data_IF_896037183761
#
_entry.id   IF_896037183761
#
_cell.length_a   1.000
_cell.length_b   1.000
_cell.length_c   1.000
_cell.angle_alpha   90.00
_cell.angle_beta   90.00
_cell.angle_gamma   90.00
#
_symmetry.space_group_name_H-M   'P 1'
#
loop_
_entity.id
_entity.type
_entity.pdbx_description
1 polymer ?
#
# COMPACT_ATOMS: atom_id res chain seq x y z
N UNK A 1 -6.18 1.99 18.13
CA UNK A 1 -6.07 2.79 17.38
C UNK A 1 -6.85 3.32 16.57
N UNK A 2 -7.02 5.03 16.79
CA UNK A 2 -8.30 5.85 16.14
C UNK A 2 -7.96 6.62 15.00
N UNK A 3 -8.48 6.46 14.18
CA UNK A 3 -8.58 7.13 12.24
C UNK A 3 -9.45 8.26 12.49
N UNK A 4 -10.61 8.26 13.48
CA UNK A 4 -11.25 9.18 13.73
C UNK A 4 -11.33 10.79 12.86
N UNK A 5 -12.09 11.21 12.12
CA UNK A 5 -12.01 12.41 11.30
C UNK A 5 -10.26 12.03 10.31
N UNK A 6 -9.87 11.41 10.04
CA UNK A 6 -9.00 11.12 9.45
C UNK A 6 -9.31 10.72 7.84
N UNK A 7 -9.05 11.26 6.58
CA UNK A 7 -9.07 10.45 5.47
C UNK A 7 -7.88 10.13 4.68
N UNK A 8 -8.26 8.70 4.27
CA UNK A 8 -7.07 7.48 3.40
C UNK A 8 -7.49 7.65 1.81
N UNK A 9 -6.08 7.55 1.52
CA UNK A 9 -6.32 7.15 -0.10
C UNK A 9 -5.65 5.52 -0.07
N UNK A 10 -6.44 4.58 -0.78
CA UNK A 10 -5.72 2.90 -0.97
C UNK A 10 -6.07 3.08 -2.60
N UNK A 11 -4.19 3.02 -2.84
CA UNK A 11 -4.36 2.81 -3.96
C UNK A 11 -4.51 0.99 -4.53
N UNK A 12 -5.04 1.02 -5.42
CA UNK A 12 -5.64 -0.80 -6.14
C UNK A 12 -6.42 -1.05 -5.37
N UNK A 13 -6.92 -0.44 -4.19
CA UNK A 13 -8.21 -0.40 -2.97
C UNK A 13 -9.22 -1.76 -3.49
N UNK A 14 -9.42 -1.91 -4.58
CA UNK A 14 -10.75 -3.06 -5.09
C UNK A 14 -10.52 -4.54 -4.56
N UNK A 15 -9.54 -5.13 -4.50
CA UNK A 15 -9.49 -6.45 -4.45
C UNK A 15 -8.08 -6.87 -3.27
N UNK A 16 -7.98 -7.96 -2.84
CA UNK A 16 -6.54 -8.57 -2.22
C UNK A 16 -6.20 -7.71 -1.02
N UNK A 17 -4.54 -7.37 -0.94
CA UNK A 17 -4.59 -6.17 0.35
C UNK A 17 -5.05 -4.87 0.54
N UNK A 18 -5.11 -4.61 -0.86
CA UNK A 18 -5.69 -3.06 -0.95
C UNK A 18 -7.03 -2.80 -0.40
N UNK A 19 -7.70 -3.60 -0.30
CA UNK A 19 -9.21 -4.04 0.18
C UNK A 19 -8.42 -4.20 1.60
N UNK A 20 -7.88 -5.11 2.06
CA UNK A 20 -8.30 -6.11 3.30
C UNK A 20 -7.52 -4.52 4.18
N UNK A 21 -6.77 -3.88 3.60
CA UNK A 21 -5.92 -2.14 3.98
C UNK A 21 -7.75 -1.84 4.29
N UNK A 22 -8.11 -0.99 2.80
CA UNK A 22 -9.25 0.15 3.18
C UNK A 22 -10.17 -0.40 4.34
N UNK A 23 -10.39 -1.49 4.63
CA UNK A 23 -11.53 -2.22 5.00
C UNK A 23 -10.89 -1.87 6.21
N UNK A 24 -9.81 -2.25 6.84
CA UNK A 24 -9.28 -1.99 8.32
C UNK A 24 -9.10 -0.78 8.32
N UNK A 25 -8.88 0.48 7.96
CA UNK A 25 -8.84 1.75 8.38
C UNK A 25 -9.90 2.60 8.48
N UNK A 26 -11.17 1.72 7.53
CA UNK A 26 -12.56 2.01 7.48
C UNK A 26 -13.02 1.68 9.36
N UNK A 27 -12.71 0.95 9.46
CA UNK A 27 -12.84 -0.28 11.05
C UNK A 27 -12.39 0.94 12.06
N UNK A 28 -11.40 1.42 12.01
CA UNK A 28 -10.31 2.23 12.60
C UNK A 28 -10.71 3.85 12.75
N UNK A 29 -11.93 3.98 12.04
CA UNK A 29 -13.01 5.23 11.90
C UNK A 29 -12.09 6.12 10.79
N UNK A 30 -11.48 5.87 9.94
CA UNK A 30 -11.30 6.69 8.95
C UNK A 30 -12.38 6.61 7.57
N UNK A 31 -12.27 8.14 7.38
CA UNK A 31 -13.22 8.13 5.78
C UNK A 31 -11.98 7.82 4.51
N UNK A 32 -12.42 6.78 3.49
CA UNK A 32 -12.18 6.18 2.72
C UNK A 32 -12.19 6.34 1.31
N UNK A 33 -10.43 6.74 0.40
CA UNK A 33 -11.05 6.38 -0.77
C UNK A 33 -10.32 5.48 -1.46
N UNK A 34 -11.06 4.91 -2.48
CA UNK A 34 -10.32 3.70 -3.20
C UNK A 34 -9.97 4.45 -4.68
N UNK A 35 -8.75 3.96 -5.02
CA UNK A 35 -8.41 3.71 -6.43
C UNK A 35 -8.20 2.90 -7.21
N UNK A 36 -8.59 2.50 -8.50
CA UNK A 36 -8.49 1.13 -9.03
C UNK A 36 -8.73 1.92 -10.40
N UNK A 37 -8.33 0.99 -11.64
CA UNK A 37 -7.50 0.84 -12.98
C UNK A 37 -9.22 0.76 -13.84
N UNK A 38 -9.99 -0.94 -13.75
CA UNK A 38 -10.80 -1.11 -14.51
C UNK A 38 -11.58 -2.01 -13.55
N UNK A 39 -11.76 -2.21 -12.18
CA UNK A 39 -12.44 -3.76 -12.28
C UNK A 39 -13.35 -2.53 -11.33
N UNK A 40 -14.70 -2.33 -11.68
CA UNK A 40 -15.82 -1.63 -11.03
C UNK A 40 -17.20 -2.68 -10.44
N UNK A 41 -16.65 -3.61 -10.65
CA UNK A 41 -17.38 -4.48 -9.61
C UNK A 41 -16.83 -4.74 -8.49
N UNK A 42 -15.61 -5.31 -8.50
CA UNK A 42 -14.78 -5.17 -7.14
C UNK A 42 -14.52 -4.24 -6.58
N UNK A 43 -14.29 -2.75 -7.25
CA UNK A 43 -14.79 -1.79 -6.31
C UNK A 43 -16.06 -1.26 -5.55
N UNK A 44 -16.78 -1.77 -6.67
CA UNK A 44 -18.29 -1.77 -5.49
C UNK A 44 -18.40 -2.29 -4.69
N UNK A 45 -18.09 -3.84 -4.84
CA UNK A 45 -17.57 -4.79 -3.23
C UNK A 45 -16.99 -4.20 -2.57
N UNK A 46 -16.14 -3.16 -2.73
CA UNK A 46 -15.16 -2.90 -1.53
C UNK A 46 -15.54 -1.73 -0.52
N UNK A 47 -16.54 -0.80 -1.37
CA UNK A 47 -17.55 0.09 -1.18
C UNK A 47 -18.10 -0.01 -0.13
N UNK A 48 -19.20 -1.72 -0.50
CA UNK A 48 -20.47 -1.99 0.49
C UNK A 48 -19.44 -2.32 1.60
N UNK A 49 -18.42 -3.24 1.45
CA UNK A 49 -17.79 -3.43 2.97
C UNK A 49 -17.48 -2.38 3.39
N UNK A 50 -17.10 -1.37 2.98
CA UNK A 50 -16.58 -0.37 3.77
C UNK A 50 -17.89 0.70 4.32
N UNK A 51 -18.69 0.63 3.65
CA UNK A 51 -20.41 1.46 4.13
C UNK A 51 -20.54 0.36 5.80
N UNK A 52 -20.51 -1.28 5.65
CA UNK A 52 -20.61 -1.93 6.38
C UNK A 52 -20.24 -1.51 7.78
N UNK A 53 -18.99 -0.77 7.78
CA UNK A 53 -18.19 -0.24 8.93
C UNK A 53 -18.74 0.84 9.15
N UNK A 54 -19.60 1.55 8.32
CA UNK A 54 -19.87 3.03 8.97
C UNK A 54 -19.07 4.16 8.10
N UNK A 55 -18.12 3.67 7.31
CA UNK A 55 -17.85 4.90 6.72
C UNK A 55 -17.44 5.90 5.56
N UNK A 56 -17.55 6.79 5.72
CA UNK A 56 -17.60 7.84 4.58
C UNK A 56 -16.79 7.41 3.48
N UNK A 57 -17.18 6.98 2.45
CA UNK A 57 -16.23 6.30 0.99
C UNK A 57 -16.85 6.65 -0.28
N UNK A 58 -15.11 6.35 -0.82
CA UNK A 58 -15.48 6.58 -2.98
C UNK A 58 -14.69 5.39 -3.15
N UNK A 59 -14.92 5.09 -4.50
CA UNK A 59 -14.16 4.61 -5.31
C UNK A 59 -13.92 5.57 -6.80
N UNK A 60 -12.65 5.60 -6.48
CA UNK A 60 -12.15 6.65 -8.03
C UNK A 60 -11.43 5.60 -9.41
N UNK A 61 -11.64 5.51 -10.32
CA UNK A 61 -11.43 5.02 -11.66
C UNK A 61 -10.62 5.95 -12.03
N UNK A 62 -9.64 5.15 -12.22
CA UNK A 62 -8.02 5.74 -13.00
C UNK A 62 -7.08 5.27 -13.10
N UNK A 63 -6.05 5.57 -13.77
CA UNK A 63 -4.90 4.63 -14.37
C UNK A 63 -3.22 5.62 -13.47
N UNK A 64 -2.88 5.62 -12.21
CA UNK A 64 -2.15 5.63 -11.69
C UNK A 64 -0.38 5.49 -12.39
N UNK A 65 -0.79 5.12 -13.59
CA UNK A 65 0.90 5.45 -14.06
C UNK A 65 0.89 6.46 -15.31
N UNK A 66 0.29 7.37 -15.23
CA UNK A 66 -0.34 8.21 -15.24
C UNK A 66 -0.10 9.28 -14.17
N UNK A 67 0.98 10.45 -14.52
CA UNK A 67 1.34 11.57 -13.34
C UNK A 67 0.03 12.31 -13.62
N UNK A 68 -0.35 12.72 -14.36
CA UNK A 68 -1.74 13.96 -14.34
C UNK A 68 -2.63 12.85 -13.66
N UNK A 69 -3.29 12.17 -14.11
CA UNK A 69 -4.02 11.14 -13.45
C UNK A 69 -3.98 11.13 -11.85
N UNK A 70 -3.21 11.27 -11.45
CA UNK A 70 -2.17 11.22 -9.94
C UNK A 70 -3.09 12.21 -9.48
N UNK A 71 -2.45 13.39 -9.69
CA UNK A 71 -3.04 14.70 -9.51
C UNK A 71 -4.44 14.81 -9.86
N UNK A 72 -5.09 14.42 -10.65
CA UNK A 72 -6.59 14.35 -10.67
C UNK A 72 -7.17 13.85 -9.24
N UNK A 73 -6.34 12.31 -9.17
CA UNK A 73 -7.19 11.41 -8.18
C UNK A 73 -7.00 11.97 -6.89
N UNK A 74 -5.67 12.39 -6.41
CA UNK A 74 -5.69 13.40 -5.15
C UNK A 74 -6.33 14.66 -4.58
N UNK A 75 -6.85 15.49 -6.09
CA UNK A 75 -8.09 16.41 -6.06
C UNK A 75 -9.04 16.53 -5.81
N UNK A 76 -9.84 15.09 -6.70
CA UNK A 76 -10.98 14.39 -6.24
C UNK A 76 -11.50 14.11 -5.30
N UNK A 77 -10.29 13.18 -4.70
CA UNK A 77 -10.07 12.81 -2.97
C UNK A 77 -10.38 14.25 -1.93
N UNK A 78 -9.38 15.19 -2.57
CA UNK A 78 -9.53 16.47 -1.54
C UNK A 78 -10.83 17.25 -1.72
N UNK A 79 -11.54 17.23 -2.96
CA UNK A 79 -12.74 18.02 -3.35
C UNK A 79 -13.64 17.38 -2.77
N UNK A 80 -13.79 16.26 -2.71
CA UNK A 80 -14.70 15.19 -1.96
C UNK A 80 -14.79 15.27 -0.50
N UNK A 81 -13.72 15.28 0.43
CA UNK A 81 -13.25 14.83 1.55
C UNK A 81 -13.12 16.53 2.80
N UNK A 82 -12.52 17.08 1.78
CA UNK A 82 -11.97 18.48 1.90
C UNK A 82 -10.69 18.40 2.99
N UNK A 83 -9.83 16.77 2.61
CA UNK A 83 -8.74 17.04 2.87
C UNK A 83 -7.43 15.44 2.48
N UNK A 84 -6.99 15.28 2.76
CA UNK A 84 -6.07 13.82 2.36
C UNK A 84 -4.98 13.54 4.17
N UNK A 85 -5.29 12.69 4.80
CA UNK A 85 -4.06 12.61 5.47
C UNK A 85 -3.20 11.15 5.06
N UNK A 86 -3.78 10.37 5.03
CA UNK A 86 -2.92 8.89 4.87
C UNK A 86 -3.36 8.61 3.25
N UNK A 87 -2.20 8.34 2.90
CA UNK A 87 -1.99 7.63 1.72
C UNK A 87 -1.19 6.31 1.84
N UNK A 88 -1.84 5.29 1.07
CA UNK A 88 -1.17 3.40 0.86
C UNK A 88 -1.01 3.30 -0.63
N UNK A 89 0.54 3.72 -0.37
CA UNK A 89 0.78 2.72 -2.20
C UNK A 89 0.99 1.47 -2.14
N UNK A 90 -0.30 0.98 -2.95
CA UNK A 90 -0.40 -0.63 -2.55
C UNK A 90 -0.53 -0.74 -4.18
N UNK A 91 -0.10 -0.49 -4.98
CA UNK A 91 -0.45 -0.51 -6.59
C UNK A 91 1.00 -1.24 -7.21
N UNK A 92 0.93 -2.77 -7.76
CA UNK A 92 2.05 -3.08 -8.36
C UNK A 92 1.77 -4.56 -9.21
N UNK A 93 2.61 -4.68 -10.09
CA UNK A 93 2.20 -5.76 -11.33
C UNK A 93 3.33 -6.85 -10.88
N UNK A 94 3.03 -7.95 -10.83
CA UNK A 94 4.63 -8.81 -10.76
C UNK A 94 4.52 -9.83 -11.93
N UNK A 95 5.47 -10.21 -12.20
CA UNK A 95 5.82 -11.07 -13.52
C UNK A 95 7.14 -11.79 -13.16
N UNK A 96 6.81 -13.20 -13.33
CA UNK A 96 8.25 -14.08 -13.14
C UNK A 96 8.33 -14.25 -14.98
N UNK A 97 10.05 -14.12 -14.91
CA UNK A 97 10.86 -14.28 -16.12
C UNK A 97 12.42 -13.87 -15.65
N UNK A 98 13.39 -14.72 -16.45
CA UNK A 98 14.68 -14.11 -16.02
C UNK A 98 14.66 -13.21 -16.72
N UNK A 99 15.92 -12.30 -16.45
CA UNK A 99 16.27 -11.29 -17.14
C UNK A 99 16.48 -11.27 -18.59
N UNK A 100 16.98 -12.62 -19.73
CA UNK A 100 17.22 -12.98 -20.77
C UNK A 100 15.63 -13.05 -21.78
N UNK A 101 14.65 -13.89 -20.83
CA UNK A 101 13.64 -13.98 -21.35
C UNK A 101 12.41 -12.72 -21.48
N UNK A 102 12.63 -11.78 -20.59
CA UNK A 102 11.47 -10.74 -20.26
C UNK A 102 11.95 -9.69 -21.10
N UNK A 103 10.88 -9.21 -21.88
CA UNK A 103 11.22 -8.20 -22.72
C UNK A 103 11.42 -6.53 -22.12
N UNK A 104 12.11 -5.16 -22.82
CA UNK A 104 12.22 -4.33 -22.26
C UNK A 104 10.56 -3.79 -22.00
N UNK A 105 9.88 -3.97 -22.75
CA UNK A 105 8.46 -3.56 -21.75
C UNK A 105 8.21 -3.91 -20.79
N UNK A 106 8.11 -5.54 -20.68
CA UNK A 106 7.79 -5.58 -19.13
C UNK A 106 8.50 -5.09 -17.99
N UNK A 107 9.81 -5.00 -18.80
CA UNK A 107 10.46 -3.71 -17.25
C UNK A 107 10.06 -2.34 -17.10
N UNK A 108 9.65 -2.03 -18.37
CA UNK A 108 9.02 -0.56 -18.22
C UNK A 108 7.69 -0.72 -17.40
N UNK A 109 7.29 -1.88 -17.84
CA UNK A 109 5.94 -2.03 -17.23
C UNK A 109 5.89 -2.23 -15.63
N UNK A 110 6.46 -2.97 -15.19
CA UNK A 110 7.30 -3.41 -13.73
C UNK A 110 7.76 -2.13 -13.06
N UNK A 111 8.53 -1.39 -13.60
CA UNK A 111 9.22 -0.16 -12.77
C UNK A 111 7.88 1.04 -12.76
N UNK A 112 7.04 1.00 -13.70
CA UNK A 112 6.18 1.91 -13.90
C UNK A 112 5.15 1.57 -12.69
N UNK A 113 4.95 0.21 -12.61
CA UNK A 113 3.63 0.12 -11.92
C UNK A 113 3.82 0.32 -10.40
N UNK A 114 5.08 -0.18 -10.17
CA UNK A 114 5.47 -0.60 -9.21
C UNK A 114 6.32 0.77 -8.30
N UNK A 115 7.14 1.65 -9.04
CA UNK A 115 8.05 2.56 -8.93
C UNK A 115 7.11 3.67 -9.41
N UNK A 116 6.63 3.90 -10.50
CA UNK A 116 6.87 5.39 -10.38
C UNK A 116 5.12 5.38 -10.12
N UNK A 117 4.41 4.88 -9.63
CA UNK A 117 2.82 4.77 -9.57
C UNK A 117 3.26 5.27 -7.76
N UNK A 118 4.27 4.87 -6.97
CA UNK A 118 4.72 5.47 -5.86
C UNK A 118 5.10 6.59 -5.82
N UNK A 119 5.73 7.34 -6.70
CA UNK A 119 6.44 8.67 -7.08
C UNK A 119 5.34 9.51 -7.21
N UNK A 120 4.59 9.07 -8.11
CA UNK A 120 3.34 9.90 -8.76
C UNK A 120 2.07 10.44 -7.81
N UNK A 121 1.66 9.23 -7.02
CA UNK A 121 0.78 9.24 -5.93
C UNK A 121 1.14 10.22 -4.40
N UNK A 122 2.71 9.82 -4.74
CA UNK A 122 2.73 10.88 -3.35
C UNK A 122 3.12 11.82 -3.45
N UNK A 123 4.07 12.36 -4.59
CA UNK A 123 4.26 13.66 -5.18
C UNK A 123 2.97 14.70 -5.36
N UNK A 124 1.79 14.16 -5.44
CA UNK A 124 0.83 14.86 -5.76
C UNK A 124 -0.29 14.84 -4.59
N UNK A 125 0.63 14.20 -3.32
CA UNK A 125 -0.31 14.45 -2.17
C UNK A 125 0.60 15.18 -1.23
N UNK A 126 1.81 15.29 -1.63
CA UNK A 126 2.76 15.84 -0.34
C UNK A 126 2.07 17.54 -0.11
N UNK A 127 1.43 18.47 -0.94
CA UNK A 127 0.87 19.96 -1.07
C UNK A 127 -0.47 19.68 0.02
N UNK A 128 -0.98 18.86 0.04
CA UNK A 128 -2.05 18.88 0.53
C UNK A 128 -1.50 18.10 2.36
N UNK A 129 -1.10 17.21 2.60
CA UNK A 129 -0.44 16.59 3.73
C UNK A 129 0.37 17.70 4.40
N UNK A 130 1.02 18.17 4.02
CA UNK A 130 2.10 19.47 4.32
C UNK A 130 0.70 20.89 4.80
N UNK A 131 -0.50 21.29 4.40
CA UNK A 131 -1.27 22.13 4.49
C UNK A 131 -1.42 21.59 5.91
N UNK A 132 -1.91 19.66 6.20
CA UNK A 132 -2.11 19.45 7.04
C UNK A 132 -1.81 19.42 8.56
N UNK A 133 -0.12 19.40 8.29
CA UNK A 133 0.61 19.37 9.27
C UNK A 133 0.69 17.91 9.93
N UNK A 134 0.43 17.11 9.16
CA UNK A 134 -0.17 15.74 9.99
C UNK A 134 -0.22 14.27 8.43
N UNK A 135 0.47 13.89 8.20
CA UNK A 135 0.45 13.29 7.02
C UNK A 135 0.80 11.51 7.32
N UNK A 136 0.49 10.43 6.52
CA UNK A 136 1.41 9.13 6.86
C UNK A 136 0.70 8.56 5.14
N UNK A 137 2.27 8.63 5.18
CA UNK A 137 2.71 7.43 3.48
C UNK A 137 3.06 6.25 3.86
N UNK A 138 2.06 5.41 3.40
CA UNK A 138 2.33 3.90 3.56
C UNK A 138 2.76 2.98 2.19
N UNK A 139 3.84 2.80 1.89
CA UNK A 139 4.09 2.26 0.64
C UNK A 139 4.38 0.27 0.75
N UNK A 140 3.68 -0.13 0.12
CA UNK A 140 4.03 -1.69 -0.41
C UNK A 140 5.04 -2.09 -0.74
N UNK A 141 6.39 -2.14 0.12
CA UNK A 141 7.42 -2.75 -0.85
C UNK A 141 7.05 -4.53 -0.88
N UNK A 142 8.30 -5.59 -0.90
CA UNK A 142 7.97 -6.81 -0.78
C UNK A 142 9.24 -7.28 0.56
N UNK A 143 9.43 -8.50 0.78
CA UNK A 143 10.06 -8.79 1.81
C UNK A 143 11.36 -9.15 1.28
N UNK A 144 12.45 -8.85 1.75
CA UNK A 144 14.19 -8.37 1.38
C UNK A 144 14.23 -7.13 0.44
N UNK A 145 12.92 -6.60 0.19
CA UNK A 145 13.73 -4.94 -0.37
C UNK A 145 14.66 -4.16 0.48
N UNK A 146 14.63 -3.97 1.63
CA UNK A 146 15.47 -3.30 2.45
C UNK A 146 16.69 -3.62 2.54
N UNK A 147 17.06 -5.44 2.31
CA UNK A 147 18.59 -5.56 1.81
C UNK A 147 18.92 -5.55 0.33
N UNK A 148 17.84 -5.06 -0.75
CA UNK A 148 18.01 -5.08 -1.83
C UNK A 148 18.36 -6.51 -2.50
N UNK A 149 17.63 -7.78 -1.94
CA UNK A 149 17.53 -9.04 -2.10
C UNK A 149 17.13 -9.59 -3.26
N UNK A 150 17.97 -10.33 -4.14
CA UNK A 150 18.10 -10.94 -5.33
C UNK A 150 17.67 -12.52 -5.26
N UNK A 151 16.76 -11.98 -6.13
CA UNK A 151 16.13 -13.57 -6.24
C UNK A 151 15.93 -13.65 -7.95
N UNK A 152 16.26 -15.11 -8.29
CA UNK A 152 16.55 -15.33 -9.57
C UNK A 152 14.85 -15.01 -10.11
N UNK A 153 13.95 -14.93 -11.28
CA UNK A 153 13.19 -14.69 -12.22
C UNK A 153 12.03 -13.56 -11.94
N UNK A 154 12.66 -12.41 -11.04
CA UNK A 154 12.02 -11.58 -10.50
C UNK A 154 12.66 -10.47 -10.33
N UNK A 155 13.95 -10.20 -11.11
CA UNK A 155 14.78 -9.01 -11.53
C UNK A 155 14.62 -7.37 -11.23
N UNK A 156 13.59 -7.15 -12.14
CA UNK A 156 12.43 -5.90 -12.46
C UNK A 156 11.98 -5.53 -11.45
N UNK A 157 11.18 -6.94 -10.76
CA UNK A 157 10.11 -6.41 -9.38
C UNK A 157 11.08 -5.95 -7.77
N UNK A 158 12.02 -6.86 -8.29
CA UNK A 158 12.90 -6.78 -6.67
C UNK A 158 13.72 -5.48 -7.10
N UNK A 159 14.18 -4.77 -8.46
CA UNK A 159 15.08 -3.32 -8.69
C UNK A 159 13.60 -2.43 -8.03
N UNK A 160 12.66 -2.57 -8.71
CA UNK A 160 11.50 -1.46 -8.01
C UNK A 160 11.48 -1.51 -6.45
N UNK A 161 11.08 -2.55 -6.19
CA UNK A 161 11.00 -2.59 -4.82
C UNK A 161 11.35 -2.43 -3.89
N UNK A 162 13.44 -2.69 -4.13
CA UNK A 162 14.33 -1.95 -3.30
C UNK A 162 14.41 -0.12 -3.76
N UNK A 163 14.12 0.06 -5.05
CA UNK A 163 14.27 1.72 -5.16
C UNK A 163 12.72 2.36 -4.32
N UNK A 164 11.80 1.76 -4.18
CA UNK A 164 10.66 2.15 -3.10
C UNK A 164 11.59 2.06 -1.65
N UNK A 165 11.84 1.58 -1.29
CA UNK A 165 12.48 1.37 -0.26
C UNK A 165 13.36 2.64 0.31
N UNK A 166 14.64 2.83 -1.04
CA UNK A 166 15.23 3.93 -1.08
C UNK A 166 14.45 5.41 -1.07
N UNK A 167 13.43 5.50 -1.68
CA UNK A 167 12.53 6.78 -2.04
C UNK A 167 12.03 7.03 -1.02
N UNK A 168 11.81 6.05 -0.32
CA UNK A 168 10.75 6.05 0.91
C UNK A 168 11.37 7.32 2.39
N UNK A 169 12.63 6.21 2.29
CA UNK A 169 13.67 6.74 3.05
C UNK A 169 14.17 7.86 3.25
N UNK A 170 14.36 8.24 1.91
CA UNK A 170 14.44 9.78 1.25
C UNK A 170 13.42 10.70 1.64
N UNK A 171 12.06 10.21 0.94
CA UNK A 171 10.70 11.09 1.56
C UNK A 171 11.06 11.18 2.96
N UNK A 172 10.92 10.27 3.48
CA UNK A 172 10.97 10.57 5.50
C UNK A 172 11.61 11.52 5.87
N UNK A 173 13.06 11.49 5.56
CA UNK A 173 14.04 12.94 6.03
C UNK A 173 13.26 14.40 5.66
N UNK A 174 12.74 14.07 4.39
CA UNK A 174 12.51 15.60 3.45
C UNK A 174 11.68 16.06 4.15
N UNK A 175 10.63 15.50 4.72
CA UNK A 175 8.80 15.06 5.20
C UNK A 175 8.78 15.13 6.59
N UNK A 176 9.49 15.12 6.95
CA UNK A 176 9.71 14.83 8.80
C UNK A 176 9.34 16.15 9.90
N UNK A 177 9.78 17.28 9.19
CA UNK A 177 9.76 18.56 9.53
C UNK A 177 8.52 19.17 9.43
N UNK A 178 7.99 18.71 8.30
CA UNK A 178 6.30 19.01 7.91
C UNK A 178 5.07 18.11 8.61
N UNK A 179 5.53 17.42 9.69
CA UNK A 179 4.71 16.51 10.51
C UNK A 179 4.23 14.73 9.85
N UNK A 180 4.98 14.42 8.19
CA UNK A 180 4.75 13.58 7.68
C UNK A 180 5.47 12.62 7.90
N UNK A 181 5.35 10.87 8.23
CA UNK A 181 6.41 9.69 8.26
C UNK A 181 5.92 8.94 6.64
N UNK A 182 6.32 8.27 6.50
CA UNK A 182 7.05 7.62 5.27
C UNK A 182 7.78 5.93 5.90
N UNK A 183 6.99 5.37 5.71
CA UNK A 183 7.52 3.88 5.88
C UNK A 183 6.84 2.63 4.71
N UNK A 184 7.27 1.66 4.39
CA UNK A 184 7.21 0.66 4.15
C UNK A 184 6.68 -0.78 4.66
N UNK A 185 5.68 -1.56 3.81
CA UNK A 185 5.59 -2.60 4.91
C UNK A 185 5.62 -3.64 3.77
N UNK A 186 6.55 -4.61 3.77
CA UNK A 186 6.98 -5.70 2.92
C UNK A 186 5.70 -6.97 3.23
N UNK A 187 4.70 -7.29 2.35
CA UNK A 187 3.86 -8.30 2.43
C UNK A 187 4.83 -9.51 1.93
N UNK A 188 4.67 -10.87 3.09
CA UNK A 188 4.91 -12.04 1.99
C UNK A 188 4.30 -12.52 0.85
N UNK A 189 4.05 -13.86 0.71
CA UNK A 189 3.07 -13.92 -0.42
C UNK A 189 2.11 -14.43 0.08
N UNK A 190 1.21 -13.74 -0.08
CA UNK A 190 -0.16 -13.76 -0.01
C UNK A 190 -0.87 -14.60 -1.08
N UNK A 191 -1.76 -15.62 -0.87
CA UNK A 191 -2.17 -16.14 -1.57
C UNK A 191 -3.54 -15.41 -2.13
N UNK A 192 -3.85 -15.94 -3.19
CA UNK A 192 -5.33 -14.65 -4.25
C UNK A 192 -6.46 -15.67 -3.28
N UNK A 193 -6.50 -16.92 -2.83
CA UNK A 193 -7.55 -17.30 -1.80
C UNK A 193 -7.89 -16.66 -0.97
N UNK A 194 -7.81 -15.94 -0.01
CA UNK A 194 -7.68 -14.19 0.69
C UNK A 194 -8.47 -15.37 2.06
N UNK A 195 -7.33 -15.90 2.76
CA UNK A 195 -7.70 -16.66 3.91
C UNK A 195 -7.83 -15.45 5.11
N UNK A 196 -8.94 -15.91 5.67
CA UNK A 196 -9.44 -14.83 7.11
C UNK A 196 -8.01 -15.43 8.05
N UNK A 197 -8.12 -14.52 9.36
CA UNK A 197 -7.34 -14.64 9.73
C UNK A 197 -7.51 -16.31 10.86
N UNK A 198 -9.07 -16.32 11.14
CA UNK A 198 -9.43 -17.54 11.71
C UNK A 198 -9.06 -18.47 10.95
N UNK A 199 -9.27 -19.12 9.45
CA UNK A 199 -8.78 -20.15 8.63
C UNK A 199 -7.52 -20.23 9.05
N UNK A 200 -6.97 -18.94 8.66
CA UNK A 200 -5.27 -19.43 8.70
C UNK A 200 -4.49 -20.00 9.74
N UNK A 201 -5.22 -19.60 11.22
CA UNK A 201 -4.78 -20.27 12.26
C UNK A 201 -4.89 -21.34 12.35
N UNK A 202 -6.03 -22.16 11.79
CA UNK A 202 -5.96 -24.12 11.49
C UNK A 202 -5.33 -24.15 10.34
N UNK A 203 -4.52 -23.82 9.65
CA UNK A 203 -3.78 -24.43 8.76
C UNK A 203 -2.23 -24.32 9.23
N UNK A 204 -1.39 -25.35 9.02
CA UNK A 204 0.11 -25.59 9.52
C UNK A 204 0.26 -25.40 8.11
N UNK A 205 1.52 -24.61 7.94
CA UNK A 205 2.17 -24.21 6.88
C UNK A 205 3.88 -24.30 7.17
N UNK A 206 4.72 -25.04 7.01
CA UNK A 206 5.98 -25.23 7.79
C UNK A 206 6.66 -24.12 6.91
N UNK A 207 6.27 -23.41 5.42
CA UNK A 207 7.10 -22.39 5.07
C UNK A 207 7.15 -21.27 6.10
N UNK A 208 6.49 -21.22 6.43
CA UNK A 208 6.55 -19.97 7.79
C UNK A 208 6.94 -20.28 8.88
N UNK A 209 8.02 -20.17 9.74
CA UNK A 209 8.50 -20.04 10.86
C UNK A 209 7.32 -19.69 12.01
N UNK A 210 6.73 -19.01 11.33
CA UNK A 210 5.46 -18.27 12.49
C UNK A 210 4.08 -19.77 12.80
N UNK A 211 4.10 -20.85 11.57
CA UNK A 211 3.44 -22.00 11.42
C UNK A 211 2.17 -22.09 10.80
N UNK A 212 2.19 -20.37 10.40
CA UNK A 212 0.61 -20.73 9.29
C UNK A 212 0.84 -19.99 8.05
N UNK A 213 0.21 -20.23 7.18
CA UNK A 213 -0.13 -18.92 6.05
C UNK A 213 -0.61 -17.42 6.56
N UNK A 214 0.28 -16.37 5.66
CA UNK A 214 -0.16 -14.92 6.12
C UNK A 214 -1.57 -14.48 5.41
N UNK A 215 -1.82 -13.63 5.90
CA UNK A 215 -3.03 -12.90 5.65
C UNK A 215 -3.19 -11.95 4.97
N UNK A 216 -4.00 -11.27 4.47
CA UNK A 216 -4.36 -10.01 4.08
C UNK A 216 -4.63 -8.83 5.38
N UNK A 217 -5.19 -9.65 6.39
CA UNK A 217 -5.36 -8.74 7.78
C UNK A 217 -4.14 -8.90 8.63
N UNK A 218 -3.28 -9.79 8.55
CA UNK A 218 -1.79 -9.65 9.13
C UNK A 218 -1.08 -8.14 8.63
N UNK A 219 -1.42 -7.95 7.06
CA UNK A 219 -0.86 -6.45 6.52
C UNK A 219 -1.77 -5.43 7.03
N UNK A 220 -2.73 -5.52 6.82
CA UNK A 220 -3.62 -4.47 6.92
C UNK A 220 -3.52 -3.96 8.47
N UNK A 221 -2.99 -4.79 9.57
CA UNK A 221 -2.91 -4.36 11.07
C UNK A 221 -1.31 -3.47 11.20
N UNK A 222 -0.37 -4.19 10.47
CA UNK A 222 0.75 -3.14 9.86
C UNK A 222 0.62 -2.04 9.81
N UNK A 223 -0.24 -2.03 8.33
CA UNK A 223 -0.30 -0.38 7.91
C UNK A 223 -1.39 0.19 8.98
N UNK A 224 -2.19 0.04 9.27
CA UNK A 224 -3.07 0.69 10.07
C UNK A 224 -2.48 1.04 11.65
N UNK A 225 -0.72 0.47 11.82
CA UNK A 225 -0.50 1.04 12.94
C UNK A 225 0.16 2.01 12.45
N UNK A 226 0.86 2.13 11.33
CA UNK A 226 1.88 3.10 10.82
C UNK A 226 0.97 4.59 10.36
N UNK A 227 -0.46 3.94 9.85
CA UNK A 227 -1.79 5.21 10.05
C UNK A 227 -1.83 5.73 11.21
N UNK A 228 -1.52 5.20 12.09
CA UNK A 228 -2.03 6.00 13.30
C UNK A 228 -0.93 6.86 14.12
N UNK A 229 -1.46 7.95 15.35
CA UNK A 229 -1.28 8.74 16.18
C UNK A 229 0.07 8.21 16.35
N UNK A 230 -0.03 6.70 17.32
CA UNK A 230 0.88 5.99 17.83
C UNK A 230 1.90 5.82 17.68
N UNK A 231 1.92 6.03 16.01
CA UNK A 231 3.32 5.90 15.17
C UNK A 231 3.84 7.25 14.68
N UNK A 232 3.74 8.54 15.72
CA UNK A 232 4.09 9.77 14.97
C UNK A 232 5.80 9.55 14.83
N UNK A 233 6.01 9.16 15.82
CA UNK A 233 8.00 9.29 15.67
C UNK A 233 8.50 7.82 14.82
N UNK A 234 7.80 7.12 14.36
CA UNK A 234 7.89 5.97 13.42
C UNK A 234 8.29 6.62 11.71
N UNK A 235 9.40 6.94 11.55
CA UNK A 235 9.54 6.93 10.22
C UNK A 235 10.72 6.47 9.47
N UNK A 236 10.64 5.89 8.23
CA UNK A 236 11.57 5.46 7.31
C UNK A 236 11.69 4.17 7.75
N UNK A 237 10.99 3.79 8.57
CA UNK A 237 10.99 1.85 8.31
C UNK A 237 10.39 1.28 7.44
N UNK A 238 11.23 0.04 7.38
CA UNK A 238 11.02 -1.12 7.05
C UNK A 238 10.49 -2.49 7.62
N UNK A 239 8.89 -2.80 7.84
CA UNK A 239 8.78 -3.98 8.23
C UNK A 239 7.84 -5.09 7.62
N UNK A 240 9.38 -6.11 7.71
CA UNK A 240 8.54 -7.28 7.02
C UNK A 240 7.53 -7.99 7.55
N UNK A 241 6.11 -8.04 6.94
CA UNK A 241 4.76 -8.89 7.68
C UNK A 241 4.99 -10.34 7.06
N UNK A 242 6.11 -11.00 7.68
CA UNK A 242 6.19 -12.37 6.79
C UNK A 242 6.34 -13.54 7.86
N UNK A 243 6.22 -13.88 8.70
CA UNK A 243 5.61 -14.59 9.92
C UNK A 243 7.32 -15.42 10.12
N UNK A 244 8.41 -14.71 9.89
CA UNK A 244 9.95 -15.32 9.58
C UNK A 244 10.49 -15.29 8.36
N UNK A 245 9.57 -15.82 7.37
CA UNK A 245 9.95 -16.26 6.04
C UNK A 245 10.94 -15.17 5.47
N UNK A 246 11.92 -15.70 5.02
CA UNK A 246 13.01 -15.15 4.17
C UNK A 246 13.76 -13.72 4.95
N UNK A 247 13.94 -14.59 6.27
CA UNK A 247 14.84 -13.53 7.68
C UNK A 247 15.89 -13.74 7.24
#
# INVERSE_FOLDING_TARGET
MSLQNRVALVTGGSRGIGRGIAVKLAQDGARVAIAYRSNKVAAQQTLRLLQEKGADCVAVETDINDAARSEDLLRTVVDRFGRIDIVVNNVGDFRWGTLAESSLEDWRNIISSNLMTVLYVSRAALPHLRRGRWGRIINLGAVGAERAFGQAKISAYAAAKAAVVALSRSLALEEAKNGITVNVVNPSSIDENELTLSEARRIRDARFPIGRPPTVEDVANTVAFFASEEAEYVTGQVVNVSGGWML
#
